data_IF_323357728835
#
_entry.id   IF_323357728835
#
_cell.length_a   1.000
_cell.length_b   1.000
_cell.length_c   1.000
_cell.angle_alpha   90.00
_cell.angle_beta   90.00
_cell.angle_gamma   90.00
#
_symmetry.space_group_name_H-M   'P 1'
#
loop_
_entity.id
_entity.type
_entity.pdbx_description
1 polymer ?
#
# COMPACT_ATOMS: atom_id res chain seq x y z
N UNK A 1 -4.30 1.30 15.01
CA UNK A 1 -2.95 1.48 14.51
C UNK A 1 -3.03 3.10 14.51
N UNK A 2 -4.07 3.51 13.24
CA UNK A 2 -4.34 5.15 13.15
C UNK A 2 -4.53 5.61 14.68
N UNK A 3 -5.57 5.24 15.57
CA UNK A 3 -5.60 5.95 16.84
C UNK A 3 -4.48 6.06 17.86
N UNK A 4 -3.49 5.01 17.62
CA UNK A 4 -2.43 5.24 18.18
C UNK A 4 -1.23 5.93 17.68
N UNK A 5 -1.27 6.32 16.58
CA UNK A 5 -0.23 7.20 16.27
C UNK A 5 -1.17 8.57 16.44
N UNK A 6 -2.43 9.10 16.35
CA UNK A 6 -3.01 10.40 16.96
C UNK A 6 -2.41 10.64 18.57
N UNK A 7 -2.67 9.74 19.01
CA UNK A 7 -2.02 9.99 20.25
C UNK A 7 -0.78 9.98 20.75
N UNK A 8 0.27 9.68 19.90
CA UNK A 8 1.56 9.82 19.77
C UNK A 8 1.82 11.19 19.36
N UNK A 9 0.56 11.89 18.27
CA UNK A 9 1.16 12.96 17.69
C UNK A 9 1.80 13.07 16.50
N UNK A 10 1.41 11.92 15.86
CA UNK A 10 2.05 11.37 14.84
C UNK A 10 1.46 11.76 13.38
N UNK A 11 2.11 11.81 12.53
CA UNK A 11 1.11 12.21 11.15
C UNK A 11 1.00 10.80 10.11
N UNK A 12 0.32 10.82 9.37
CA UNK A 12 0.08 9.47 7.87
C UNK A 12 0.42 9.92 6.89
N UNK A 13 1.25 8.95 6.05
CA UNK A 13 0.97 9.29 4.60
C UNK A 13 0.42 8.50 4.30
N UNK A 14 -0.50 8.08 3.28
CA UNK A 14 -1.59 6.78 2.72
C UNK A 14 -0.75 7.27 1.57
N UNK A 15 -0.49 5.51 0.71
CA UNK A 15 0.02 5.65 -0.09
C UNK A 15 -0.65 4.18 -1.16
N UNK A 16 -1.72 4.91 -2.27
CA UNK A 16 -2.58 4.02 -2.70
C UNK A 16 -2.76 4.37 -4.27
N UNK A 17 -3.22 3.37 -5.21
CA UNK A 17 -3.40 4.12 -6.96
C UNK A 17 -4.30 4.84 -7.00
N UNK A 18 -5.93 4.66 -5.75
CA UNK A 18 -7.18 5.13 -6.01
C UNK A 18 -7.70 6.22 -5.08
N UNK A 19 -7.43 7.34 -6.30
CA UNK A 19 -7.54 8.91 -5.49
C UNK A 19 -8.65 8.38 -4.66
N UNK A 20 -10.12 8.40 -5.13
CA UNK A 20 -11.26 8.58 -4.49
C UNK A 20 -11.44 8.03 -2.63
N UNK A 21 -10.86 6.63 -3.10
CA UNK A 21 -10.48 5.86 -1.69
C UNK A 21 -9.65 6.58 -0.93
N UNK A 22 -8.59 7.27 -1.41
CA UNK A 22 -6.99 7.90 -0.60
C UNK A 22 -7.98 9.10 -0.19
N UNK A 23 -8.83 9.65 -0.51
CA UNK A 23 -9.26 10.92 -0.12
C UNK A 23 -10.38 10.45 1.15
N UNK A 24 -11.00 9.55 0.78
CA UNK A 24 -11.59 8.92 2.01
C UNK A 24 -10.94 8.46 3.33
N UNK A 25 -10.01 7.57 2.99
CA UNK A 25 -8.93 7.14 4.12
C UNK A 25 -8.35 8.43 4.83
N UNK A 26 -7.88 9.54 4.01
CA UNK A 26 -7.54 11.21 4.36
C UNK A 26 -8.70 11.69 5.43
N UNK A 27 -9.60 11.77 4.81
CA UNK A 27 -10.88 12.15 5.66
C UNK A 27 -11.09 11.38 7.31
N UNK A 28 -11.13 10.12 6.85
CA UNK A 28 -11.25 9.46 8.29
C UNK A 28 -10.04 9.87 9.34
N UNK A 29 -8.62 9.82 8.54
CA UNK A 29 -7.90 10.01 9.95
C UNK A 29 -7.58 11.79 10.52
N UNK A 30 -8.49 12.35 9.63
CA UNK A 30 -8.20 13.68 10.13
C UNK A 30 -9.40 14.24 11.01
N UNK A 31 -10.31 13.27 10.83
CA UNK A 31 -11.71 13.29 11.76
C UNK A 31 -11.19 12.59 12.96
N UNK A 32 -10.23 11.77 12.88
CA UNK A 32 -9.70 11.29 14.33
C UNK A 32 -8.63 12.37 14.77
N UNK A 33 -8.44 13.58 14.49
CA UNK A 33 -7.44 14.78 14.63
C UNK A 33 -5.66 14.14 14.24
N UNK A 34 -5.86 13.53 13.40
CA UNK A 34 -4.17 13.18 13.00
C UNK A 34 -4.05 13.83 11.58
N UNK A 35 -2.51 14.58 11.33
CA UNK A 35 -2.42 15.13 9.85
C UNK A 35 -2.20 13.72 9.49
N UNK A 36 -3.16 13.87 8.09
CA UNK A 36 -3.07 13.23 7.16
C UNK A 36 -2.75 13.38 5.62
N UNK A 37 -1.95 13.14 4.64
CA UNK A 37 -2.08 13.07 3.43
C UNK A 37 -1.73 11.87 2.64
N UNK A 38 -2.46 11.85 1.49
CA UNK A 38 -2.25 11.03 0.20
C UNK A 38 -1.70 11.14 -0.84
N UNK A 39 -0.74 9.93 -1.15
CA UNK A 39 -0.09 10.08 -2.63
C UNK A 39 -0.52 9.07 -3.65
N UNK A 40 -0.81 9.34 -4.52
CA UNK A 40 -1.16 7.76 -6.03
C UNK A 40 0.47 7.54 -6.15
N UNK A 41 0.40 6.76 -5.24
CA UNK A 41 1.31 5.56 -5.66
C UNK A 41 1.29 4.29 -6.39
N UNK A 42 1.89 4.02 -7.37
CA UNK A 42 1.85 2.75 -7.55
C UNK A 42 3.48 1.43 -7.35
N UNK A 43 2.83 0.89 -6.74
CA UNK A 43 4.08 -0.37 -5.70
C UNK A 43 5.08 -1.21 -7.02
N UNK A 44 4.08 -1.41 -8.14
CA UNK A 44 4.96 -1.82 -9.17
C UNK A 44 6.18 -1.33 -9.63
N UNK A 45 6.47 -0.02 -9.52
CA UNK A 45 6.81 1.03 -9.84
C UNK A 45 8.15 1.26 -9.12
N UNK A 46 9.20 0.68 -9.12
CA UNK A 46 10.30 1.40 -8.30
C UNK A 46 10.57 2.76 -8.35
N UNK A 47 10.65 3.45 -9.57
CA UNK A 47 10.60 5.07 -9.86
C UNK A 47 9.10 5.19 -9.37
N UNK A 48 8.49 4.66 -9.17
CA UNK A 48 6.95 6.08 -8.51
C UNK A 48 7.26 5.28 -7.15
N UNK A 49 7.95 4.58 -6.41
CA UNK A 49 7.85 4.56 -4.88
C UNK A 49 8.79 5.50 -4.60
N UNK A 50 9.86 5.82 -5.46
CA UNK A 50 11.29 6.61 -5.00
C UNK A 50 10.43 7.77 -4.69
N UNK A 51 10.04 8.26 -5.90
CA UNK A 51 9.52 9.95 -6.12
C UNK A 51 8.01 10.06 -5.08
N UNK A 52 7.76 8.78 -4.53
CA UNK A 52 6.75 9.27 -3.82
C UNK A 52 7.03 9.21 -2.36
N UNK A 53 8.46 8.08 -1.90
CA UNK A 53 9.38 8.84 -0.88
C UNK A 53 10.03 10.01 -0.73
N UNK A 54 10.16 10.26 -1.71
CA UNK A 54 11.34 11.74 -1.44
C UNK A 54 9.71 12.89 -1.04
N UNK A 55 8.34 12.75 -2.22
CA UNK A 55 7.66 13.62 -1.37
C UNK A 55 7.08 13.54 -0.05
N UNK A 56 6.85 12.14 0.48
CA UNK A 56 6.44 12.31 1.62
C UNK A 56 7.64 12.54 2.71
N UNK A 57 8.31 11.88 2.50
CA UNK A 57 10.02 13.24 3.19
C UNK A 57 9.80 14.19 3.26
N UNK A 58 10.04 15.40 1.54
CA UNK A 58 9.80 16.88 1.87
C UNK A 58 8.31 17.21 3.05
N UNK A 59 7.31 17.07 2.37
CA UNK A 59 5.66 16.86 3.36
C UNK A 59 6.36 16.91 4.83
N UNK A 60 6.76 15.80 5.36
CA UNK A 60 6.58 15.55 6.92
C UNK A 60 7.82 15.32 7.99
N UNK A 61 9.20 15.69 6.52
CA UNK A 61 10.29 15.96 6.96
C UNK A 61 11.31 14.57 7.56
N UNK A 62 10.69 13.72 7.60
CA UNK A 62 10.98 11.54 7.78
C UNK A 62 9.89 10.94 7.95
N UNK A 63 10.14 9.86 7.38
CA UNK A 63 9.56 8.60 7.78
C UNK A 63 9.90 8.05 8.65
N UNK A 64 9.01 7.42 9.78
CA UNK A 64 9.45 6.89 10.88
C UNK A 64 9.23 4.65 10.93
N UNK A 65 8.35 4.87 10.07
CA UNK A 65 7.51 3.59 10.12
C UNK A 65 7.05 3.66 8.22
N UNK A 66 7.55 2.42 7.42
CA UNK A 66 6.43 2.12 6.77
C UNK A 66 5.36 0.55 6.44
N UNK A 67 4.44 0.62 6.32
CA UNK A 67 3.76 -0.94 6.37
C UNK A 67 3.23 -0.98 4.92
N UNK A 68 4.23 -1.75 4.28
CA UNK A 68 4.27 -1.92 2.98
C UNK A 68 3.19 -3.24 3.17
N UNK A 69 1.64 -3.05 2.98
CA UNK A 69 0.58 -3.82 2.94
C UNK A 69 -0.30 -3.90 1.65
N UNK A 70 0.51 -3.56 0.17
CA UNK A 70 0.28 -3.47 -0.82
C UNK A 70 0.12 -5.01 -1.38
N UNK A 71 -0.83 -5.98 -1.34
CA UNK A 71 -1.01 -7.07 -1.96
C UNK A 71 -1.39 -7.11 -3.41
N UNK A 72 -0.42 -8.04 -4.39
CA UNK A 72 -0.57 -7.54 -5.90
C UNK A 72 -0.66 -9.48 -5.98
N UNK A 73 -1.43 -10.06 -6.44
CA UNK A 73 -1.32 -11.37 -7.13
C UNK A 73 -0.33 -11.58 -8.77
N UNK A 74 0.75 -12.00 -8.42
CA UNK A 74 0.91 -12.16 -9.86
C UNK A 74 0.70 -13.19 -10.39
N UNK A 75 0.02 -12.43 -11.98
CA UNK A 75 -0.74 -12.79 -12.95
C UNK A 75 0.74 -13.67 -13.72
N UNK A 76 0.86 -14.38 -12.97
CA UNK A 76 1.58 -15.87 -13.85
C UNK A 76 1.26 -17.63 -13.43
N UNK A 77 0.86 -17.38 -12.62
CA UNK A 77 -0.21 -18.38 -12.14
C UNK A 77 -1.23 -19.35 -12.88
N UNK A 78 -1.60 -18.56 -14.29
CA UNK A 78 -2.56 -19.36 -15.11
C UNK A 78 -2.48 -20.91 -15.30
N UNK A 79 -1.09 -21.36 -15.38
CA UNK A 79 -0.10 -22.04 -16.34
C UNK A 79 -0.08 -23.42 -15.28
N UNK A 80 0.09 -22.98 -14.52
CA UNK A 80 0.37 -24.39 -13.65
C UNK A 80 -0.56 -24.90 -12.84
N UNK A 81 -2.11 -24.30 -12.74
CA UNK A 81 -3.39 -24.84 -12.54
C UNK A 81 -3.26 -26.24 -13.09
N UNK A 82 -3.24 -26.30 -14.63
CA UNK A 82 -2.68 -27.45 -15.31
C UNK A 82 -2.45 -28.80 -15.56
N UNK A 83 -0.73 -27.81 -15.04
CA UNK A 83 -0.44 -28.95 -14.62
C UNK A 83 -0.33 -29.51 -13.18
N UNK A 84 -1.07 -29.55 -12.35
CA UNK A 84 -1.18 -30.31 -11.01
C UNK A 84 -2.66 -31.33 -11.78
N UNK A 85 -3.36 -30.56 -12.30
CA UNK A 85 -4.59 -31.67 -12.53
C UNK A 85 -4.39 -32.73 -13.61
N UNK A 86 -2.86 -32.51 -14.31
CA UNK A 86 -2.49 -33.33 -15.73
C UNK A 86 -1.37 -34.52 -14.61
N UNK A 87 -0.77 -34.23 -14.04
CA UNK A 87 0.09 -34.92 -13.21
C UNK A 87 -0.43 -36.20 -12.31
N UNK A 88 -1.75 -35.86 -11.57
CA UNK A 88 -2.23 -36.84 -10.82
C UNK A 88 -2.84 -38.03 -12.16
N UNK A 89 -3.05 -37.93 -13.55
CA UNK A 89 -3.58 -38.75 -13.99
C UNK A 89 -2.81 -39.48 -14.98
N UNK A 90 -1.01 -39.58 -14.58
CA UNK A 90 -0.10 -40.15 -15.03
C UNK A 90 0.22 -41.27 -14.00
N UNK A 91 -0.01 -41.55 -12.61
CA UNK A 91 0.04 -42.07 -11.98
C UNK A 91 -0.87 -43.28 -11.58
N UNK A 92 -1.51 -43.57 -12.02
CA UNK A 92 -2.62 -45.09 -11.91
C UNK A 92 -2.45 -46.13 -12.99
#
# INVERSE_FOLDING_TARGET
>A
MAEGIAEAGGSIAVWARNEEKNAHAVKILEDLGIEARSYVCDVSSEENVIATLASTVNDFGRVDGLFANAGRLVQGLHSLRHLWRTGEKLRS
#
